data_IF_673268140037
#
_entry.id   IF_673268140037
#
_cell.length_a   1.000
_cell.length_b   1.000
_cell.length_c   1.000
_cell.angle_alpha   90.00
_cell.angle_beta   90.00
_cell.angle_gamma   90.00
#
_symmetry.space_group_name_H-M   'P 1'
#
loop_
_entity.id
_entity.type
_entity.pdbx_description
1 polymer ?
#
# COMPACT_ATOMS: atom_id res chain seq x y z
N UNK A 1 6.33 -6.01 14.49
CA UNK A 1 6.04 -4.58 14.82
C UNK A 1 6.81 -3.84 15.62
N UNK A 2 6.35 -4.60 16.81
CA UNK A 2 7.20 -4.19 17.83
C UNK A 2 8.38 -3.57 18.28
N UNK A 3 8.86 -4.10 17.66
CA UNK A 3 10.56 -3.71 17.82
C UNK A 3 10.95 -2.17 17.05
N UNK A 4 10.43 -2.35 15.61
CA UNK A 4 10.18 -0.98 15.04
C UNK A 4 9.77 0.41 15.53
N UNK A 5 8.88 0.14 16.52
CA UNK A 5 7.82 0.80 17.36
C UNK A 5 8.74 1.32 18.80
N UNK A 6 9.36 0.56 19.34
CA UNK A 6 10.43 0.50 20.43
C UNK A 6 11.63 1.45 20.24
N UNK A 7 11.88 1.27 18.44
CA UNK A 7 13.38 2.43 18.35
C UNK A 7 12.62 3.71 17.31
N UNK A 8 11.62 3.82 17.06
CA UNK A 8 10.94 4.94 16.22
C UNK A 8 9.34 5.12 16.56
N UNK A 9 9.07 6.08 17.65
CA UNK A 9 7.90 6.36 17.69
C UNK A 9 7.15 6.72 16.73
N UNK A 10 5.65 6.07 16.88
CA UNK A 10 4.70 6.13 16.10
C UNK A 10 4.47 7.39 15.34
N UNK A 11 4.48 8.33 16.52
CA UNK A 11 4.32 10.00 16.00
C UNK A 11 5.41 10.66 15.07
N UNK A 12 6.51 9.26 15.11
CA UNK A 12 7.50 10.02 14.02
C UNK A 12 7.39 9.43 12.66
N UNK A 13 6.34 8.56 12.54
CA UNK A 13 6.00 7.50 11.37
C UNK A 13 4.73 8.48 10.41
N UNK A 14 5.17 8.88 9.18
CA UNK A 14 4.06 9.41 8.13
C UNK A 14 3.46 8.35 7.99
N UNK A 15 4.27 7.43 7.04
CA UNK A 15 3.25 6.86 6.13
C UNK A 15 4.84 5.25 5.85
N UNK A 16 3.98 3.75 6.24
CA UNK A 16 4.39 2.78 6.26
C UNK A 16 4.03 2.38 4.66
N UNK A 17 5.30 2.25 3.58
CA UNK A 17 5.00 1.71 2.32
C UNK A 17 5.29 0.44 2.85
N UNK A 18 4.44 -0.72 1.89
CA UNK A 18 4.89 -2.32 1.81
C UNK A 18 4.22 -2.51 0.22
N UNK A 19 5.07 -3.47 -0.36
CA UNK A 19 4.78 -4.29 -1.29
C UNK A 19 3.06 -5.22 -0.80
N UNK A 20 2.97 -6.05 -1.63
CA UNK A 20 1.79 -7.16 -2.15
C UNK A 20 1.75 -8.11 -1.07
N UNK A 21 2.85 -8.38 -0.44
CA UNK A 21 3.30 -9.62 0.39
C UNK A 21 2.53 -9.21 1.87
N UNK A 22 2.01 -7.99 1.86
CA UNK A 22 1.66 -7.36 3.54
C UNK A 22 0.55 -7.01 3.08
N UNK A 23 -0.73 -7.81 3.57
CA UNK A 23 -2.14 -8.08 2.91
C UNK A 23 -2.63 -8.87 3.79
N UNK A 24 -2.01 -9.35 4.96
CA UNK A 24 -2.86 -10.70 5.91
C UNK A 24 -3.39 -9.95 6.86
N UNK A 25 -4.67 -9.91 7.37
CA UNK A 25 -6.15 -9.36 8.38
C UNK A 25 -5.30 -8.87 9.55
N UNK A 26 -4.24 -10.11 10.34
CA UNK A 26 -3.79 -9.72 11.63
C UNK A 26 -2.78 -8.47 11.09
N UNK A 27 -2.23 -7.95 10.23
CA UNK A 27 -0.83 -7.39 9.56
C UNK A 27 -1.73 -5.83 9.50
N UNK A 28 -2.84 -5.88 8.83
CA UNK A 28 -3.65 -4.79 8.30
C UNK A 28 -4.43 -4.30 9.74
N UNK A 29 -4.75 -5.35 10.41
CA UNK A 29 -6.13 -4.77 11.58
C UNK A 29 -4.60 -4.05 12.93
N UNK A 30 -3.66 -4.60 13.06
CA UNK A 30 -2.47 -3.97 13.76
C UNK A 30 -1.95 -2.75 13.13
N UNK A 31 -1.97 -2.63 12.30
CA UNK A 31 -1.46 -0.99 11.59
C UNK A 31 -2.48 -0.27 12.02
N UNK A 32 -3.77 -0.37 11.84
CA UNK A 32 -5.10 0.20 12.00
C UNK A 32 -5.13 0.97 13.69
N UNK A 33 -4.92 -0.43 14.39
CA UNK A 33 -5.22 0.00 16.00
C UNK A 33 -3.97 0.41 16.08
N UNK A 34 -2.72 0.67 16.04
CA UNK A 34 -1.83 1.43 16.30
C UNK A 34 -2.12 2.83 15.30
N UNK A 35 -3.04 3.04 15.04
CA UNK A 35 -3.54 4.41 14.45
C UNK A 35 -2.26 4.56 13.29
N UNK A 36 -1.03 3.69 12.78
CA UNK A 36 -0.11 3.61 11.88
C UNK A 36 -0.93 4.11 10.23
N UNK A 37 -0.43 5.30 9.90
CA UNK A 37 -0.63 5.57 8.10
C UNK A 37 -0.18 4.79 6.87
N UNK A 38 -0.89 3.88 6.37
CA UNK A 38 0.05 2.85 5.65
C UNK A 38 -0.11 2.95 4.34
N UNK A 39 0.05 2.35 3.02
CA UNK A 39 0.44 2.41 1.94
C UNK A 39 0.81 0.92 0.95
N UNK A 40 -0.26 0.11 1.29
CA UNK A 40 0.41 -1.41 0.35
C UNK A 40 0.30 -1.30 -0.59
N UNK A 41 0.79 -1.74 -1.39
CA UNK A 41 0.14 -2.58 -2.53
C UNK A 41 -0.29 -3.88 -3.02
N UNK A 42 -1.40 -4.41 -3.98
CA UNK A 42 -2.43 -4.72 -3.13
C UNK A 42 -2.29 -5.71 -4.82
N UNK A 43 -2.50 -7.17 -4.86
CA UNK A 43 -3.35 -7.42 -6.43
C UNK A 43 -4.08 -7.44 -6.73
N UNK A 44 -4.79 -7.38 -8.34
CA UNK A 44 -5.91 -7.41 -8.84
C UNK A 44 -6.74 -8.52 -8.32
N UNK A 45 -5.99 -9.89 -7.74
CA UNK A 45 -6.75 -10.93 -7.37
C UNK A 45 -7.34 -10.67 -5.65
N UNK A 46 -6.80 -9.64 -5.05
CA UNK A 46 -7.49 -9.65 -3.68
C UNK A 46 -8.66 -9.25 -3.56
N UNK A 47 -9.62 -9.82 -2.46
CA UNK A 47 -11.11 -9.69 -2.01
C UNK A 47 -11.54 -8.39 -1.44
N UNK A 48 -12.05 -7.90 -1.95
CA UNK A 48 -12.85 -6.37 -1.17
C UNK A 48 -14.49 -6.46 -1.20
N UNK A 49 -15.11 -5.93 -0.22
CA UNK A 49 -16.95 -5.92 0.21
C UNK A 49 -16.62 -4.98 -0.13
N UNK A 50 -17.33 -5.00 -1.73
CA UNK A 50 -18.69 -3.68 -1.78
C UNK A 50 -20.24 -3.70 -2.13
N UNK A 51 -20.68 -3.24 -1.19
CA UNK A 51 -22.17 -3.01 -1.40
C UNK A 51 -22.91 -4.65 -1.11
N UNK A 52 -22.31 -5.25 0.34
CA UNK A 52 -22.43 -6.40 0.88
C UNK A 52 -21.90 -7.70 0.03
N UNK A 53 -21.56 -7.42 -1.48
CA UNK A 53 -20.65 -8.50 -1.98
C UNK A 53 -19.49 -8.71 -1.83
N UNK A 54 -18.92 -9.56 -1.84
CA UNK A 54 -17.30 -9.64 -2.96
C UNK A 54 -16.74 -9.62 -3.43
N UNK A 55 -16.05 -8.93 -4.08
CA UNK A 55 -15.83 -9.07 -5.35
C UNK A 55 -14.41 -8.60 -5.40
N UNK A 56 -13.63 -8.99 -6.34
CA UNK A 56 -12.19 -9.00 -6.99
C UNK A 56 -12.06 -7.31 -7.21
N UNK A 57 -10.96 -7.04 -5.97
CA UNK A 57 -10.54 -5.44 -6.20
C UNK A 57 -10.26 -4.87 -7.73
N UNK A 58 -9.23 -5.80 -8.59
CA UNK A 58 -9.12 -5.97 -10.04
C UNK A 58 -10.35 -5.53 -10.88
N UNK A 59 -11.82 -5.85 -9.98
CA UNK A 59 -13.38 -5.70 -10.77
C UNK A 59 -13.50 -4.36 -10.66
N UNK A 60 -13.38 -3.87 -9.11
CA UNK A 60 -13.86 -2.65 -8.86
C UNK A 60 -12.81 -1.63 -9.55
N UNK A 61 -12.34 -1.64 -9.85
CA UNK A 61 -10.99 -1.00 -10.10
C UNK A 61 -11.02 -0.97 -12.38
N UNK A 62 -12.06 -1.78 -12.69
CA UNK A 62 -12.03 -1.91 -14.15
C UNK A 62 -12.44 -0.71 -15.06
N UNK A 63 -13.02 0.09 -14.29
CA UNK A 63 -13.66 1.57 -15.23
C UNK A 63 -12.51 2.43 -14.75
N UNK A 64 -11.19 1.89 -14.44
CA UNK A 64 -9.97 3.12 -14.59
C UNK A 64 -9.52 3.25 -15.83
N UNK A 65 -9.63 4.41 -16.51
CA UNK A 65 -8.91 4.32 -17.64
C UNK A 65 -7.43 4.75 -17.77
N UNK A 66 -6.62 4.74 -18.51
CA UNK A 66 -5.36 4.36 -19.07
C UNK A 66 -4.70 6.20 -18.25
N UNK A 67 -3.96 5.88 -17.69
CA UNK A 67 -2.93 7.13 -17.33
C UNK A 67 -3.77 7.75 -15.73
N UNK A 68 -5.59 7.23 -16.14
CA UNK A 68 -6.29 7.56 -14.82
C UNK A 68 -5.93 7.21 -13.19
N UNK A 69 -6.31 8.08 -12.32
CA UNK A 69 -6.09 7.45 -11.38
C UNK A 69 -7.09 7.59 -10.24
N UNK A 70 -7.70 6.76 -9.47
CA UNK A 70 -8.91 6.79 -9.00
C UNK A 70 -8.93 6.79 -7.27
N UNK A 71 -9.39 7.58 -6.22
CA UNK A 71 -9.42 7.33 -4.96
C UNK A 71 -10.68 7.08 -4.62
N UNK A 72 -10.97 6.03 -3.76
CA UNK A 72 -12.30 5.62 -2.86
C UNK A 72 -12.43 6.70 -1.81
N UNK A 73 -13.35 7.49 -1.71
CA UNK A 73 -13.12 7.81 -0.58
C UNK A 73 -13.93 7.56 0.68
N UNK A 74 -14.87 5.92 0.44
CA UNK A 74 -15.61 5.27 1.40
C UNK A 74 -14.63 4.22 1.44
N UNK A 75 -14.38 4.05 2.85
CA UNK A 75 -13.70 2.49 3.43
C UNK A 75 -14.37 1.61 2.57
N UNK A 76 -13.41 0.86 2.32
CA UNK A 76 -13.99 -0.93 1.78
C UNK A 76 -13.08 -1.86 2.66
N UNK A 77 -13.99 -2.86 2.77
CA UNK A 77 -12.94 -4.20 3.47
C UNK A 77 -11.81 -5.07 2.64
N UNK A 78 -11.19 -4.50 2.92
CA UNK A 78 -9.77 -5.70 2.68
C UNK A 78 -9.31 -6.81 3.32
N UNK A 79 -9.43 -7.78 2.99
CA UNK A 79 -9.08 -9.14 4.67
C UNK A 79 -10.05 -8.82 5.59
N UNK A 80 -11.08 -8.33 5.43
CA UNK A 80 -12.00 -8.15 6.94
C UNK A 80 -11.17 -6.81 7.48
N UNK A 81 -10.59 -5.80 6.93
CA UNK A 81 -9.86 -4.34 7.19
C UNK A 81 -10.41 -3.38 6.45
N UNK A 82 -11.34 -2.24 7.18
CA UNK A 82 -11.73 -1.16 6.33
C UNK A 82 -10.96 -0.47 5.89
N UNK A 83 -10.36 -0.13 4.79
CA UNK A 83 -9.12 0.41 4.09
C UNK A 83 -10.10 1.16 2.96
N UNK A 84 -9.36 2.50 2.71
CA UNK A 84 -9.08 3.52 1.54
C UNK A 84 -8.61 2.57 0.24
N UNK A 85 -8.76 2.41 -0.48
CA UNK A 85 -8.24 2.09 -2.25
C UNK A 85 -8.20 3.10 -2.87
N UNK A 86 -7.09 3.11 -3.38
CA UNK A 86 -6.90 4.15 -5.00
C UNK A 86 -5.85 3.16 -5.70
N UNK A 87 -6.14 3.22 -6.93
CA UNK A 87 -6.08 2.86 -8.01
C UNK A 87 -5.65 3.66 -9.32
N UNK A 88 -4.20 3.22 -10.13
CA UNK A 88 -3.35 4.21 -10.96
C UNK A 88 -3.58 3.08 -12.29
N UNK A 89 -3.41 3.22 -13.59
CA UNK A 89 -3.91 2.66 -14.28
C UNK A 89 -2.52 3.22 -15.34
N UNK A 90 -1.61 2.31 -15.77
CA UNK A 90 -0.64 2.57 -16.62
C UNK A 90 -0.28 1.78 -17.56
N UNK A 91 0.41 2.04 -18.67
CA UNK A 91 0.76 1.21 -19.62
C UNK A 91 1.11 -0.51 -19.48
N UNK A 92 1.52 -0.35 -18.23
CA UNK A 92 2.42 -1.50 -17.92
C UNK A 92 0.93 -2.00 -17.09
N UNK A 93 0.21 -2.18 -16.31
CA UNK A 93 -0.87 -2.71 -16.12
C UNK A 93 -1.60 -1.39 -15.02
N UNK A 94 -2.46 -2.24 -14.05
CA UNK A 94 -2.89 -1.59 -13.07
C UNK A 94 -2.32 -2.08 -11.64
N UNK A 95 -2.19 -0.62 -11.01
CA UNK A 95 -1.35 -0.54 -9.94
C UNK A 95 -2.45 -0.31 -8.99
N UNK A 96 -2.31 -0.75 -7.72
CA UNK A 96 -3.64 -0.82 -6.78
C UNK A 96 -3.08 -0.49 -4.96
N UNK A 97 -3.43 0.41 -4.50
CA UNK A 97 -2.87 0.94 -2.99
C UNK A 97 -4.26 0.69 -2.16
N UNK A 98 -3.98 0.37 -1.10
CA UNK A 98 -4.60 0.31 0.39
C UNK A 98 -4.13 1.31 1.20
N UNK A 99 -4.74 1.65 1.66
CA UNK A 99 -4.22 2.49 2.90
C UNK A 99 -5.70 2.88 4.07
N UNK A 100 -5.04 2.83 5.79
CA UNK A 100 -5.06 2.72 6.34
C UNK A 100 -6.15 4.09 6.86
N UNK A 101 -5.28 5.66 6.59
CA UNK A 101 -5.83 6.70 6.43
C UNK A 101 -6.22 7.24 5.06
N UNK A 102 -6.80 8.46 4.43
CA UNK A 102 -6.95 8.99 3.79
C UNK A 102 -6.04 9.95 3.37
N UNK A 103 -5.33 10.09 2.55
CA UNK A 103 -4.45 11.28 2.03
C UNK A 103 -5.03 11.32 0.57
N UNK A 104 -5.43 12.38 -0.16
CA UNK A 104 -5.60 12.36 -1.81
C UNK A 104 -4.47 11.97 -2.48
N UNK A 105 -2.72 12.17 -2.15
CA UNK A 105 -1.78 11.90 -2.88
C UNK A 105 -2.18 10.26 -2.49
N UNK A 106 -2.67 8.59 -2.45
CA UNK A 106 -2.42 7.77 -2.06
C UNK A 106 -1.20 7.47 -2.77
N UNK A 107 -1.02 7.27 -4.07
CA UNK A 107 -0.44 6.84 -4.97
C UNK A 107 1.15 7.66 -5.44
N UNK A 108 0.88 9.09 -5.17
CA UNK A 108 2.30 9.82 -5.10
C UNK A 108 2.82 9.23 -4.05
N UNK A 109 2.67 9.02 -3.03
CA UNK A 109 3.47 8.89 -1.49
C UNK A 109 4.22 7.33 -1.65
N UNK A 110 3.06 6.67 -2.21
CA UNK A 110 3.13 4.94 -3.06
C UNK A 110 4.93 5.23 -3.60
N UNK A 111 5.02 6.17 -4.66
CA UNK A 111 5.79 6.13 -5.59
C UNK A 111 7.26 6.53 -5.16
N UNK A 112 6.78 7.29 -3.85
CA UNK A 112 8.53 7.31 -2.97
C UNK A 112 9.29 6.12 -2.33
N UNK A 113 8.42 4.92 -2.85
CA UNK A 113 8.79 3.27 -2.34
C UNK A 113 10.32 2.93 -3.59
N UNK A 114 10.45 3.64 -4.01
CA UNK A 114 11.37 3.31 -4.82
C UNK A 114 12.57 4.11 -4.99
N UNK A 115 12.67 5.04 -3.80
CA UNK A 115 13.69 5.89 -3.34
C UNK A 115 14.72 4.52 -2.48
N UNK A 116 13.82 3.34 -1.61
CA UNK A 116 14.51 2.56 -1.08
C UNK A 116 15.08 1.92 -1.98
N UNK A 117 14.62 1.37 -2.81
CA UNK A 117 15.27 0.11 -4.35
C UNK A 117 16.44 0.92 -4.82
N UNK A 118 16.80 2.22 -4.96
CA UNK A 118 17.90 3.02 -5.36
C UNK A 118 18.72 2.84 -3.91
N UNK A 119 18.85 3.14 -2.58
CA UNK A 119 19.17 3.27 -1.27
C UNK A 119 20.16 2.41 -1.53
N UNK A 120 19.23 0.81 -1.32
CA UNK A 120 20.11 -0.66 -1.38
C UNK A 120 20.93 -0.92 -2.60
N UNK A 121 20.80 -0.72 -3.87
CA UNK A 121 21.16 -0.34 -5.07
C UNK A 121 22.58 0.40 -5.13
N UNK A 122 22.83 1.72 -4.01
CA UNK A 122 24.04 2.54 -3.92
C UNK A 122 24.63 1.32 -2.98
N UNK A 123 24.02 0.80 -1.86
CA UNK A 123 25.18 0.52 -0.59
C UNK A 123 25.50 -0.95 -1.27
N UNK A 124 24.99 -1.78 -2.18
CA UNK A 124 25.78 -2.60 -3.03
C UNK A 124 26.80 -2.47 -3.60
N UNK A 125 26.46 -1.38 -4.41
CA UNK A 125 27.54 -1.36 -5.30
C UNK A 125 28.49 -0.19 -4.73
N UNK A 126 28.85 -0.25 -3.09
CA UNK A 126 29.57 1.00 -2.78
C UNK A 126 30.64 -0.51 -1.91
N UNK A 127 30.00 -1.69 -1.86
CA UNK A 127 31.17 -2.78 -0.73
C UNK A 127 32.29 -3.05 -1.90
N UNK A 128 33.03 -3.29 -1.55
CA UNK A 128 34.29 -3.74 -2.77
C UNK A 128 34.36 -5.24 -2.66
N UNK A 129 34.30 -5.47 -3.74
CA UNK A 129 33.99 -7.15 -3.88
C UNK A 129 35.63 -7.91 -3.08
N UNK A 130 35.26 -8.47 -2.33
CA UNK A 130 36.46 -9.65 -1.91
C UNK A 130 37.36 -9.95 -3.20
N UNK A 131 38.65 -9.82 -3.44
CA UNK A 131 39.40 -9.98 -4.69
C UNK A 131 39.92 -11.82 -3.98
#
# INVERSE_FOLDING_TARGET
MERVLNLIPIKRIDNLLADREFIGHEWLDGLRQNKLSCRILVKSKNVVEYLSKKISIGKLCRGVSINQTVTWHNKKKVSGVPLYIAARRTLKGLLIVVATKKPDSIIDDYSKRWSIETMFGNLKSSMPVPR
#
